data_IF_044555461248
#
_entry.id   IF_044555461248
#
_cell.length_a   1.000
_cell.length_b   1.000
_cell.length_c   1.000
_cell.angle_alpha   90.00
_cell.angle_beta   90.00
_cell.angle_gamma   90.00
#
_symmetry.space_group_name_H-M   'P 1'
#
loop_
_entity.id
_entity.type
_entity.pdbx_description
1 polymer ?
#
# COMPACT_ATOMS: atom_id res chain seq x y z
N UNK A 1 -38.50 3.60 7.84
CA UNK A 1 -38.62 3.53 5.85
C UNK A 1 -38.18 5.39 5.51
N UNK A 2 -38.12 6.58 6.69
CA UNK A 2 -37.76 7.63 6.32
C UNK A 2 -36.12 7.86 6.09
N UNK A 3 -35.26 6.89 6.65
CA UNK A 3 -33.88 6.79 6.43
C UNK A 3 -33.24 6.39 5.88
N UNK A 4 -33.75 5.37 4.71
CA UNK A 4 -33.77 4.63 3.99
C UNK A 4 -33.73 5.51 2.68
N UNK A 5 -34.85 6.63 2.52
CA UNK A 5 -35.01 7.36 1.36
C UNK A 5 -33.97 8.52 1.52
N UNK A 6 -34.07 9.35 2.64
CA UNK A 6 -32.70 10.21 3.20
C UNK A 6 -31.67 9.83 2.74
N UNK A 7 -30.96 8.36 2.62
CA UNK A 7 -30.14 8.01 1.92
C UNK A 7 -29.78 7.95 0.10
N UNK A 8 -31.15 7.91 0.02
CA UNK A 8 -31.17 8.24 -1.68
C UNK A 8 -31.03 9.30 -2.20
N UNK A 9 -31.53 10.48 -1.40
CA UNK A 9 -31.61 11.84 -1.43
C UNK A 9 -29.76 12.45 -1.23
N UNK A 10 -29.43 11.98 -0.60
CA UNK A 10 -27.92 12.01 -0.21
C UNK A 10 -27.06 11.58 -1.22
N UNK A 11 -27.52 10.47 -1.69
CA UNK A 11 -26.43 9.87 -3.08
C UNK A 11 -26.43 10.40 -4.00
N UNK A 12 -28.04 10.95 -4.50
CA UNK A 12 -28.38 11.52 -5.36
C UNK A 12 -27.63 12.77 -6.02
N UNK A 13 -27.55 13.33 -5.03
CA UNK A 13 -27.14 14.85 -4.72
C UNK A 13 -25.54 14.39 -5.12
N UNK A 14 -24.98 13.30 -4.60
CA UNK A 14 -23.35 13.55 -4.29
C UNK A 14 -23.17 12.90 -5.81
N UNK A 15 -23.92 12.27 -6.40
CA UNK A 15 -23.52 11.71 -8.31
C UNK A 15 -23.76 13.10 -8.51
N UNK A 16 -24.63 13.66 -8.47
CA UNK A 16 -25.31 15.53 -9.59
C UNK A 16 -23.83 16.19 -9.49
N UNK A 17 -23.13 16.36 -8.01
CA UNK A 17 -22.26 17.57 -7.72
C UNK A 17 -20.62 16.10 -8.08
N UNK A 18 -20.61 15.46 -8.16
CA UNK A 18 -19.98 14.09 -9.01
C UNK A 18 -19.58 14.55 -10.18
N UNK A 19 -21.04 14.19 -11.21
CA UNK A 19 -20.69 14.95 -12.55
C UNK A 19 -20.62 16.85 -12.75
N UNK A 20 -20.82 17.00 -12.04
CA UNK A 20 -20.47 18.59 -12.24
C UNK A 20 -19.25 19.13 -11.67
N UNK A 21 -18.48 18.50 -10.55
CA UNK A 21 -17.48 19.35 -10.37
C UNK A 21 -15.80 17.89 -10.96
N UNK A 22 -14.82 18.70 -11.49
CA UNK A 22 -13.66 17.88 -11.86
C UNK A 22 -12.89 17.67 -10.77
N UNK A 23 -13.16 18.32 -9.64
CA UNK A 23 -12.23 18.93 -8.42
C UNK A 23 -12.41 17.48 -7.76
N UNK A 24 -14.10 17.13 -7.80
CA UNK A 24 -14.65 16.20 -6.86
C UNK A 24 -14.19 14.90 -6.92
N UNK A 25 -14.39 14.58 -8.91
CA UNK A 25 -14.28 13.56 -9.39
C UNK A 25 -12.53 13.15 -9.06
N UNK A 26 -11.54 14.23 -9.23
CA UNK A 26 -10.26 14.02 -8.99
C UNK A 26 -10.17 13.68 -7.52
N UNK A 27 -10.11 13.87 -6.55
CA UNK A 27 -10.50 13.48 -4.80
C UNK A 27 -10.95 12.25 -4.76
N UNK A 28 -11.86 12.47 -5.66
CA UNK A 28 -12.60 10.61 -5.23
C UNK A 28 -11.95 9.69 -5.71
N UNK A 29 -11.36 9.72 -7.37
CA UNK A 29 -10.60 9.11 -7.91
C UNK A 29 -9.12 8.18 -7.18
N UNK A 30 -8.53 9.81 -6.59
CA UNK A 30 -7.30 9.45 -5.84
C UNK A 30 -7.40 8.56 -4.70
N UNK A 31 -9.06 8.96 -3.78
CA UNK A 31 -8.90 8.03 -2.62
C UNK A 31 -9.82 6.59 -3.03
N UNK A 32 -9.93 6.38 -4.17
CA UNK A 32 -10.11 5.17 -4.70
C UNK A 32 -9.51 4.41 -5.84
N UNK A 33 -8.03 5.10 -5.66
CA UNK A 33 -6.70 4.74 -6.24
C UNK A 33 -6.13 4.14 -5.27
N UNK A 34 -6.17 4.95 -3.75
CA UNK A 34 -5.16 4.45 -3.03
C UNK A 34 -6.15 3.17 -2.06
N UNK A 35 -7.48 3.32 -2.13
CA UNK A 35 -7.94 1.96 -1.29
C UNK A 35 -7.86 0.45 -2.74
N UNK A 36 -8.10 1.40 -3.57
CA UNK A 36 -7.56 -0.27 -5.26
C UNK A 36 -6.13 -0.85 -5.01
N UNK A 37 -4.69 0.34 -4.64
CA UNK A 37 -3.61 -0.05 -4.51
C UNK A 37 -3.45 -1.20 -3.11
N UNK A 38 -3.94 -1.15 -2.15
CA UNK A 38 -4.04 -1.60 -1.17
C UNK A 38 -4.53 -2.70 -1.33
N UNK A 39 -5.85 -2.72 -1.72
CA UNK A 39 -6.31 -4.02 -1.88
C UNK A 39 -5.66 -5.09 -2.74
N UNK A 40 -5.15 -3.97 -4.31
CA UNK A 40 -3.89 -5.31 -4.61
C UNK A 40 -3.18 -5.68 -3.98
N UNK A 41 -1.97 -5.17 -2.90
CA UNK A 41 -1.69 -5.30 -2.30
C UNK A 41 -2.31 -6.25 -0.97
N UNK A 42 -3.01 -6.23 -0.54
CA UNK A 42 -3.63 -7.48 0.31
C UNK A 42 -4.07 -8.40 -0.60
N UNK A 43 -4.70 -8.21 -1.64
CA UNK A 43 -4.49 -9.63 -2.30
C UNK A 43 -3.39 -10.72 -2.40
N UNK A 44 -2.49 -9.55 -2.57
CA UNK A 44 -0.69 -9.95 -3.18
C UNK A 44 -0.44 -10.63 -2.28
N UNK A 45 -0.55 -10.19 -0.87
CA UNK A 45 0.11 -10.88 0.48
C UNK A 45 -0.75 -11.82 0.97
N UNK A 46 -1.97 -12.00 0.67
CA UNK A 46 -2.81 -13.05 0.66
C UNK A 46 -2.97 -14.51 0.03
N UNK A 47 -1.73 -14.74 -1.23
CA UNK A 47 -1.69 -15.54 -2.08
C UNK A 47 -2.08 -17.01 -1.51
N UNK A 48 -2.06 -17.70 0.18
CA UNK A 48 -2.01 -18.75 0.22
C UNK A 48 -3.94 -18.90 0.45
N UNK A 49 -4.22 -19.82 -0.91
CA UNK A 49 -5.38 -20.11 -1.53
C UNK A 49 -6.49 -19.39 -2.18
N UNK A 50 -5.60 -18.53 -3.21
CA UNK A 50 -6.65 -17.72 -3.97
C UNK A 50 -7.25 -17.02 -3.63
N UNK A 51 -7.63 -16.56 -2.27
CA UNK A 51 -8.48 -15.53 -1.82
C UNK A 51 -9.83 -15.88 -1.04
N UNK A 52 -9.82 -17.34 -1.23
CA UNK A 52 -10.49 -18.02 -0.70
C UNK A 52 -10.62 -18.03 0.76
N UNK A 53 -11.46 -17.82 1.49
CA UNK A 53 -11.89 -17.34 3.05
C UNK A 53 -12.83 -19.19 2.78
N UNK A 54 -12.22 -20.32 2.96
CA UNK A 54 -12.86 -21.22 3.29
C UNK A 54 -13.07 -22.17 4.80
N UNK A 55 -12.65 -21.41 5.42
CA UNK A 55 -13.00 -21.37 7.11
C UNK A 55 -15.00 -21.14 7.31
N UNK A 56 -14.91 -22.11 8.42
CA UNK A 56 -16.82 -22.19 8.73
C UNK A 56 -16.74 -21.39 10.04
N UNK A 57 -15.66 -20.50 10.60
CA UNK A 57 -15.78 -19.73 11.92
C UNK A 57 -15.04 -18.02 11.90
N UNK A 58 -16.06 -17.59 12.32
CA UNK A 58 -15.94 -16.24 12.24
C UNK A 58 -14.89 -15.22 13.09
N UNK A 59 -14.32 -16.40 14.21
CA UNK A 59 -13.17 -16.11 14.80
C UNK A 59 -11.94 -16.17 13.95
N UNK A 60 -11.60 -17.11 13.18
CA UNK A 60 -10.78 -17.81 12.26
C UNK A 60 -10.91 -16.35 10.61
N UNK A 61 -11.95 -15.92 10.21
CA UNK A 61 -12.06 -15.02 9.32
C UNK A 61 -11.35 -13.77 9.77
N UNK A 62 -11.29 -13.50 11.45
CA UNK A 62 -11.10 -11.95 12.11
C UNK A 62 -10.17 -12.42 12.02
N UNK A 63 -9.06 -13.65 12.82
CA UNK A 63 -8.26 -13.47 13.30
C UNK A 63 -6.86 -13.65 11.48
N UNK A 64 -7.42 -14.17 10.89
CA UNK A 64 -6.63 -13.75 9.14
C UNK A 64 -6.69 -12.54 8.74
N UNK A 65 -8.34 -11.54 8.72
CA UNK A 65 -8.34 -10.42 8.33
C UNK A 65 -7.04 -9.23 8.74
N UNK A 66 -6.89 -9.68 10.48
CA UNK A 66 -6.46 -8.81 11.37
C UNK A 66 -4.84 -8.89 10.99
N UNK A 67 -4.26 -10.20 10.90
CA UNK A 67 -2.58 -11.00 10.07
C UNK A 67 -2.98 -10.00 8.67
N UNK A 68 -3.76 -10.24 7.89
CA UNK A 68 -3.29 -9.60 6.36
C UNK A 68 -3.31 -7.74 6.76
N UNK A 69 -3.86 -7.58 7.48
CA UNK A 69 -3.92 -5.92 7.99
C UNK A 69 -2.75 -5.69 8.42
N UNK A 70 -2.11 -6.13 9.61
CA UNK A 70 -0.61 -6.50 10.07
C UNK A 70 0.38 -6.40 9.44
N UNK A 71 0.54 -7.24 7.98
CA UNK A 71 1.30 -7.69 7.10
C UNK A 71 0.90 -6.05 5.78
N UNK A 72 0.30 -6.28 5.31
CA UNK A 72 0.09 -5.21 4.80
C UNK A 72 0.45 -3.46 5.13
N UNK A 73 0.04 -3.60 6.29
CA UNK A 73 0.89 -2.32 7.44
C UNK A 73 2.48 -2.39 7.47
N UNK A 74 2.92 -3.72 7.62
CA UNK A 74 4.66 -3.55 7.96
C UNK A 74 5.33 -3.51 6.21
N UNK A 75 4.40 -3.75 5.24
CA UNK A 75 4.81 -3.97 4.10
C UNK A 75 5.04 -2.11 3.87
N UNK A 76 3.54 -1.47 3.79
CA UNK A 76 3.33 0.49 4.04
C UNK A 76 4.77 0.72 4.53
N UNK A 77 5.36 0.50 5.81
CA UNK A 77 5.93 1.20 6.89
C UNK A 77 7.28 0.75 6.30
N UNK A 78 7.50 -0.65 5.76
CA UNK A 78 9.02 -0.63 5.43
C UNK A 78 8.66 -0.09 4.07
N UNK A 79 8.14 0.07 3.28
CA UNK A 79 8.33 1.07 2.18
C UNK A 79 8.34 2.54 2.01
N UNK A 80 7.04 2.81 3.15
CA UNK A 80 8.06 4.74 3.10
C UNK A 80 9.09 4.84 3.51
N UNK A 81 9.97 4.29 4.84
CA UNK A 81 11.03 3.95 5.49
C UNK A 81 12.21 3.96 4.09
N UNK A 82 11.77 2.69 3.32
CA UNK A 82 13.30 2.93 2.26
C UNK A 82 13.18 3.80 1.15
N UNK A 83 12.06 4.27 0.84
CA UNK A 83 11.82 4.64 -0.09
C UNK A 83 12.38 6.44 0.30
N UNK A 84 12.51 7.08 1.59
CA UNK A 84 12.87 8.36 2.23
C UNK A 84 14.01 7.78 2.14
N UNK A 85 15.28 6.91 2.31
CA UNK A 85 16.26 6.87 2.00
C UNK A 85 16.70 6.70 0.87
N UNK A 86 16.23 5.91 -0.30
CA UNK A 86 16.88 6.03 -1.56
C UNK A 86 16.58 7.47 -2.33
N UNK A 87 15.64 7.98 -1.94
CA UNK A 87 15.91 9.48 -2.21
C UNK A 87 16.63 10.23 -1.75
N UNK A 88 16.90 10.00 -0.22
CA UNK A 88 18.32 10.28 0.44
C UNK A 88 19.46 10.38 -0.48
N UNK A 89 20.05 9.11 -0.74
CA UNK A 89 21.11 8.34 -1.23
C UNK A 89 20.80 8.95 -2.71
N UNK A 90 19.80 9.18 -2.99
CA UNK A 90 20.19 9.76 -4.69
C UNK A 90 20.35 11.26 -4.67
N UNK A 91 19.93 12.28 -3.88
CA UNK A 91 20.75 13.59 -3.78
C UNK A 91 21.74 13.85 -3.05
N UNK A 92 22.52 12.64 -2.15
CA UNK A 92 23.68 12.57 -1.90
C UNK A 92 24.83 12.21 -2.68
N UNK A 93 24.16 11.29 -3.72
CA UNK A 93 24.93 10.70 -5.14
C UNK A 93 24.42 11.87 -6.23
N UNK A 94 24.21 13.16 -5.90
CA UNK A 94 24.20 14.79 -6.94
C UNK A 94 22.82 14.12 -8.40
N UNK A 95 22.09 13.24 -7.65
CA UNK A 95 20.81 12.95 -8.78
C UNK A 95 19.86 14.22 -8.69
N UNK A 96 19.29 14.94 -9.29
CA UNK A 96 18.26 15.84 -8.97
C UNK A 96 17.25 15.32 -9.02
N UNK A 97 16.70 15.23 -8.10
CA UNK A 97 15.01 14.64 -7.62
C UNK A 97 14.16 15.61 -7.66
N UNK A 98 13.02 15.32 -8.73
CA UNK A 98 12.44 16.65 -8.46
C UNK A 98 10.76 16.40 -7.57
N UNK A 99 10.90 17.37 -6.61
CA UNK A 99 9.98 17.18 -5.57
C UNK A 99 8.18 17.01 -5.74
N UNK A 100 8.18 17.62 -6.94
CA UNK A 100 7.00 17.71 -7.92
C UNK A 100 6.40 16.09 -8.14
N UNK A 101 7.35 14.95 -8.59
CA UNK A 101 7.31 13.57 -8.57
C UNK A 101 7.27 12.98 -7.18
N UNK A 102 7.92 13.54 -6.67
CA UNK A 102 7.83 13.11 -4.97
C UNK A 102 6.54 12.72 -4.31
N UNK A 103 5.75 13.85 -4.62
CA UNK A 103 4.66 14.13 -4.09
C UNK A 103 3.64 12.60 -4.42
N UNK A 104 3.96 11.92 -6.22
CA UNK A 104 2.96 11.13 -6.50
C UNK A 104 3.74 9.86 -5.75
N UNK A 105 4.54 9.62 -5.09
CA UNK A 105 5.42 8.63 -4.78
C UNK A 105 4.50 7.83 -4.10
N UNK A 106 4.19 5.97 -4.10
CA UNK A 106 2.62 5.54 -3.80
C UNK A 106 3.51 4.49 -2.77
N UNK A 107 3.47 3.82 -1.04
CA UNK A 107 4.43 3.07 -0.39
C UNK A 107 3.44 1.70 -0.37
N UNK A 108 2.85 1.32 -1.41
CA UNK A 108 1.88 0.51 -1.78
C UNK A 108 2.38 -0.58 -2.91
N UNK A 109 3.39 0.10 -3.48
CA UNK A 109 4.01 -1.02 -4.63
C UNK A 109 4.47 -2.05 -3.61
N UNK A 110 4.75 -3.21 -4.40
CA UNK A 110 5.30 -4.48 -4.09
C UNK A 110 6.13 -5.43 -4.89
N UNK A 111 5.94 -5.33 -6.08
CA UNK A 111 6.83 -5.58 -7.14
C UNK A 111 8.54 -6.19 -6.39
N UNK A 112 9.21 -5.07 -5.67
CA UNK A 112 10.17 -5.32 -5.01
C UNK A 112 10.61 -6.59 -4.04
N UNK A 113 9.07 -6.63 -3.31
CA UNK A 113 8.82 -7.99 -2.46
C UNK A 113 8.65 -9.45 -2.78
N UNK A 114 9.49 -9.97 -2.43
CA UNK A 114 9.48 -11.38 -2.66
C UNK A 114 8.21 -11.98 -1.51
N UNK A 115 7.14 -11.88 -2.47
CA UNK A 115 6.02 -13.10 -1.51
C UNK A 115 5.64 -14.23 -1.13
N UNK A 116 6.74 -14.40 -2.67
CA UNK A 116 6.54 -16.04 -2.70
C UNK A 116 7.30 -16.80 -3.11
N UNK A 117 8.44 -18.03 -2.80
CA UNK A 117 9.53 -18.60 -2.88
C UNK A 117 10.16 -19.04 -1.72
N UNK A 118 11.22 -19.39 -2.12
CA UNK A 118 12.30 -19.81 -0.90
C UNK A 118 13.03 -18.88 -0.10
N UNK A 119 12.48 -18.85 1.40
CA UNK A 119 13.15 -17.49 2.02
C UNK A 119 14.67 -18.16 2.78
N UNK A 120 15.73 -17.85 1.91
CA UNK A 120 17.16 -18.38 2.58
C UNK A 120 17.31 -17.10 3.92
N UNK A 121 17.11 -17.42 4.88
CA UNK A 121 17.42 -16.98 6.17
C UNK A 121 18.80 -17.00 6.20
N UNK A 122 19.67 -16.43 5.99
CA UNK A 122 21.60 -16.99 6.48
C UNK A 122 21.51 -15.70 7.84
N UNK A 123 21.52 -16.78 9.10
CA UNK A 123 21.77 -16.72 9.98
C UNK A 123 22.37 -15.41 10.89
N UNK A 124 22.99 -14.35 10.28
CA UNK A 124 24.45 -13.76 10.70
C UNK A 124 23.56 -12.04 10.08
N UNK A 125 23.05 -11.54 9.75
CA UNK A 125 22.85 -10.23 9.57
C UNK A 125 21.44 -9.65 10.62
N UNK A 126 21.63 -9.88 12.05
CA UNK A 126 21.22 -9.10 13.17
C UNK A 126 21.61 -7.64 12.97
N UNK A 127 20.40 -6.66 11.85
CA UNK A 127 20.75 -5.50 11.96
C UNK A 127 20.94 -4.93 13.70
N UNK A 128 22.01 -4.15 13.56
CA UNK A 128 22.01 -3.32 14.92
C UNK A 128 21.06 -2.58 14.97
N UNK A 129 20.73 -2.53 16.30
CA UNK A 129 19.48 -1.45 16.40
C UNK A 129 19.28 0.18 15.45
N UNK A 130 18.82 0.32 14.70
CA UNK A 130 18.84 1.64 13.98
C UNK A 130 19.55 1.66 12.54
N UNK A 131 19.74 0.35 13.06
CA UNK A 131 20.80 -0.13 11.04
C UNK A 131 19.51 -0.43 10.09
N UNK A 132 19.41 -0.52 9.17
CA UNK A 132 19.03 -0.73 8.11
C UNK A 132 19.36 -1.48 7.19
N UNK A 133 18.67 -2.27 6.07
CA UNK A 133 19.33 -2.81 4.87
C UNK A 133 19.85 -2.10 4.17
N UNK A 134 20.98 -2.39 3.28
CA UNK A 134 21.77 -1.44 2.65
C UNK A 134 20.51 -1.55 1.35
N UNK A 135 20.60 -0.57 0.48
CA UNK A 135 20.38 -0.25 -0.57
C UNK A 135 20.85 -0.83 -1.28
N UNK A 136 19.98 -1.10 -2.86
CA UNK A 136 20.85 -2.02 -3.88
C UNK A 136 21.95 -0.60 -4.69
N UNK A 137 22.91 -1.13 -5.30
CA UNK A 137 23.81 -0.31 -5.59
C UNK A 137 23.18 0.30 -6.73
N UNK A 138 23.67 1.62 -7.28
CA UNK A 138 23.05 2.11 -8.72
C UNK A 138 23.30 1.62 -9.39
N UNK A 139 22.70 1.15 -10.87
CA UNK A 139 23.28 0.85 -11.61
C UNK A 139 23.75 1.82 -12.69
N UNK A 140 24.80 2.04 -12.73
CA UNK A 140 25.31 3.38 -13.34
C UNK A 140 26.84 4.32 -12.88
N UNK A 141 27.37 3.62 -11.47
CA UNK A 141 28.84 3.62 -11.16
C UNK A 141 29.62 2.85 -11.47
#
# INVERSE_FOLDING_TARGET
MALRELGRIERTLFILDWLQSVELRRRVQAGLSKGEARNVLARAVFFNRLGEIRDRGFEQQRYRASGLNLVTAAVVLWNTVYLERAVSALQEHGQVVDEMLLQNLSPLGWEHINLTGDYLWRRSAKLKDGKYQPLRPFAGA
#
